data_IF_549601031812
#
_entry.id   IF_549601031812
#
_cell.length_a   1.000
_cell.length_b   1.000
_cell.length_c   1.000
_cell.angle_alpha   90.00
_cell.angle_beta   90.00
_cell.angle_gamma   90.00
#
_symmetry.space_group_name_H-M   'P 1'
#
loop_
_entity.id
_entity.type
_entity.pdbx_description
1 polymer ?
#
# COMPACT_ATOMS: atom_id res chain seq x y z
N UNK A 1 10.67 18.06 4.04
CA UNK A 1 9.87 17.05 4.81
C UNK A 1 9.01 16.84 3.46
N UNK A 2 8.58 15.78 3.75
CA UNK A 2 7.99 15.05 2.25
C UNK A 2 6.50 16.30 2.36
N UNK A 3 5.75 16.08 0.97
CA UNK A 3 5.01 16.59 0.40
C UNK A 3 3.34 15.85 0.68
N UNK A 4 2.50 16.77 1.01
CA UNK A 4 1.30 15.83 1.67
C UNK A 4 0.52 15.35 0.32
N UNK A 5 -0.23 14.16 0.48
CA UNK A 5 -0.85 13.35 -0.30
C UNK A 5 -2.32 13.63 0.09
N UNK A 6 -3.01 13.93 -1.22
CA UNK A 6 -4.38 14.24 -1.27
C UNK A 6 -5.21 13.37 -2.02
N UNK A 7 -6.14 12.51 -1.53
CA UNK A 7 -7.07 11.97 -2.42
C UNK A 7 -8.50 12.59 -2.58
N UNK A 8 -9.04 12.55 -3.85
CA UNK A 8 -9.93 12.91 -3.36
C UNK A 8 -11.52 11.61 -4.00
N UNK A 9 -12.31 11.28 -3.72
CA UNK A 9 -13.43 10.55 -3.52
C UNK A 9 -14.72 11.03 -4.40
N UNK A 10 -14.97 10.22 -5.66
CA UNK A 10 -16.60 10.36 -5.81
C UNK A 10 -16.94 9.04 -5.93
N UNK A 11 -17.94 8.68 -5.10
CA UNK A 11 -18.34 7.21 -5.18
C UNK A 11 -20.02 6.92 -5.52
N UNK A 12 -20.18 6.65 -6.09
CA UNK A 12 -22.07 6.17 -6.37
C UNK A 12 -22.18 4.77 -6.02
N UNK A 13 -22.90 4.83 -5.19
CA UNK A 13 -23.31 3.52 -4.06
C UNK A 13 -24.63 3.31 -4.04
N UNK A 14 -24.85 2.26 -3.02
CA UNK A 14 -26.58 1.72 -2.88
C UNK A 14 -27.42 1.30 -3.74
N UNK A 15 -28.32 0.71 -3.77
CA UNK A 15 -29.47 0.08 -5.07
C UNK A 15 -30.21 1.33 -5.59
N UNK A 16 -30.72 1.47 -6.65
CA UNK A 16 -31.15 2.42 -7.71
C UNK A 16 -32.07 3.34 -7.16
N UNK A 17 -33.07 2.39 -6.09
CA UNK A 17 -34.03 3.37 -5.71
C UNK A 17 -33.67 4.11 -4.74
N UNK A 18 -32.24 4.46 -4.02
CA UNK A 18 -31.98 5.38 -2.95
C UNK A 18 -30.67 5.37 -2.86
N UNK A 19 -29.72 5.21 -4.80
CA UNK A 19 -28.28 5.83 -5.22
C UNK A 19 -28.07 6.62 -4.71
N UNK A 20 -26.80 6.90 -4.32
CA UNK A 20 -26.35 8.53 -3.98
C UNK A 20 -24.92 8.54 -4.19
N UNK A 21 -24.26 9.43 -4.74
CA UNK A 21 -23.18 10.20 -4.81
C UNK A 21 -22.57 10.70 -3.78
N UNK A 22 -21.69 10.09 -2.90
CA UNK A 22 -21.17 10.53 -2.05
C UNK A 22 -19.45 11.16 -2.50
N UNK A 23 -19.45 12.36 -1.70
CA UNK A 23 -18.15 12.82 -2.22
C UNK A 23 -17.31 12.98 -0.94
N UNK A 24 -15.54 12.97 -1.41
CA UNK A 24 -14.94 13.45 0.12
C UNK A 24 -13.59 13.41 -0.60
N UNK A 25 -13.04 13.77 0.56
CA UNK A 25 -11.01 13.97 0.41
C UNK A 25 -10.60 13.60 1.71
N UNK A 26 -9.36 13.43 1.28
CA UNK A 26 -8.33 12.89 2.49
C UNK A 26 -7.25 13.68 2.20
N UNK A 27 -6.58 14.45 3.41
CA UNK A 27 -5.14 14.74 3.39
C UNK A 27 -4.30 14.18 4.12
N UNK A 28 -3.17 13.91 4.16
CA UNK A 28 -2.40 13.16 4.91
C UNK A 28 -1.24 14.00 4.72
N UNK A 29 -0.69 14.83 6.25
CA UNK A 29 0.24 15.57 5.78
C UNK A 29 1.53 14.83 6.81
N UNK A 30 2.94 15.15 6.23
CA UNK A 30 4.02 15.26 6.87
C UNK A 30 4.08 14.89 8.51
N UNK A 31 4.33 14.91 9.60
CA UNK A 31 4.60 15.30 10.81
C UNK A 31 6.03 15.96 10.72
N UNK A 32 7.35 15.33 10.39
CA UNK A 32 7.95 15.93 10.57
C UNK A 32 9.17 15.45 9.74
N UNK A 33 10.65 15.47 9.92
CA UNK A 33 11.22 14.83 8.74
C UNK A 33 11.86 13.51 8.50
N UNK A 34 11.06 12.68 9.48
CA UNK A 34 11.13 11.21 9.11
C UNK A 34 10.53 10.80 8.39
N UNK A 35 9.25 11.43 8.44
CA UNK A 35 7.77 11.36 7.24
C UNK A 35 9.09 11.47 5.43
N UNK A 36 9.02 10.15 4.85
CA UNK A 36 9.54 9.88 3.24
C UNK A 36 8.77 9.10 2.86
N UNK A 37 8.79 9.19 1.34
CA UNK A 37 7.64 8.48 0.91
C UNK A 37 8.81 7.57 -0.19
N UNK A 38 7.79 6.15 -0.38
CA UNK A 38 7.76 5.37 -1.12
C UNK A 38 7.97 5.23 -1.98
N UNK A 39 7.88 4.22 -3.31
CA UNK A 39 7.11 4.21 -4.43
C UNK A 39 7.66 3.14 -4.89
N UNK A 40 7.09 2.40 -5.65
CA UNK A 40 7.52 1.13 -6.04
C UNK A 40 6.49 0.43 -7.18
N UNK A 41 6.56 -0.11 -8.07
CA UNK A 41 5.72 -1.30 -8.69
C UNK A 41 6.74 -2.57 -8.51
N UNK A 42 5.83 -3.25 -7.51
CA UNK A 42 6.15 -4.29 -6.87
C UNK A 42 5.45 -5.42 -7.04
N UNK A 43 6.13 -6.25 -7.80
CA UNK A 43 5.61 -8.13 -8.31
C UNK A 43 5.51 -8.48 -7.04
N UNK A 44 4.12 -8.73 -6.93
CA UNK A 44 3.64 -10.15 -6.11
C UNK A 44 3.51 -11.53 -6.41
N UNK A 45 3.82 -12.54 -5.53
CA UNK A 45 3.11 -13.84 -5.99
C UNK A 45 2.28 -14.57 -4.59
N UNK A 46 2.22 -15.56 -5.15
CA UNK A 46 1.47 -16.44 -4.27
C UNK A 46 2.22 -16.85 -2.65
N UNK A 47 3.19 -16.60 -2.45
CA UNK A 47 3.94 -16.41 -1.61
C UNK A 47 3.73 -15.29 -0.92
N UNK A 48 3.45 -15.30 0.34
CA UNK A 48 3.50 -14.20 1.17
C UNK A 48 4.92 -13.17 1.60
N UNK A 49 4.79 -12.64 1.21
CA UNK A 49 6.04 -11.40 1.28
C UNK A 49 6.00 -9.78 1.84
N UNK A 50 6.81 -9.29 2.19
CA UNK A 50 6.61 -7.91 2.89
C UNK A 50 5.68 -7.30 1.47
N UNK A 51 5.01 -6.45 1.40
CA UNK A 51 4.86 -5.46 0.25
C UNK A 51 5.50 -4.49 0.03
N UNK A 52 6.34 -3.89 0.90
CA UNK A 52 7.67 -2.40 1.05
C UNK A 52 8.68 -2.87 1.99
N UNK A 53 9.76 -2.91 0.65
CA UNK A 53 11.12 -3.32 1.35
C UNK A 53 12.08 -2.80 -0.09
N UNK A 54 13.40 -2.06 0.68
CA UNK A 54 14.58 -1.45 -0.06
C UNK A 54 14.77 0.02 0.01
N UNK A 55 14.53 1.27 -0.08
CA UNK A 55 14.87 2.43 0.33
C UNK A 55 14.23 3.48 0.04
N UNK A 56 13.88 4.69 0.93
CA UNK A 56 12.91 5.64 0.92
C UNK A 56 13.56 6.45 -1.02
N UNK A 57 12.38 6.77 -1.23
CA UNK A 57 12.68 8.37 -2.40
C UNK A 57 13.41 8.81 -1.83
N UNK A 58 14.71 9.73 -2.82
CA UNK A 58 15.18 10.75 -2.47
C UNK A 58 14.77 11.75 -3.47
N UNK A 59 14.19 12.83 -2.60
CA UNK A 59 13.57 14.17 -3.13
C UNK A 59 14.93 15.38 -3.50
N UNK A 60 16.03 15.07 -2.90
CA UNK A 60 16.99 16.13 -2.49
C UNK A 60 18.05 15.21 -3.02
N UNK A 61 19.29 15.93 -3.34
CA UNK A 61 19.96 15.32 -4.46
C UNK A 61 21.66 14.72 -2.85
N UNK A 62 22.07 13.99 -3.16
CA UNK A 62 22.97 12.82 -2.54
C UNK A 62 24.35 12.65 -3.08
N UNK A 63 25.25 12.66 -2.16
CA UNK A 63 26.69 12.47 -2.95
C UNK A 63 26.44 11.13 -3.79
N UNK A 64 27.50 11.03 -4.84
CA UNK A 64 28.00 10.06 -5.67
C UNK A 64 27.91 8.73 -4.87
N UNK A 65 28.34 8.58 -3.90
CA UNK A 65 29.07 7.08 -2.92
C UNK A 65 28.60 7.20 -1.99
N UNK A 66 27.18 7.86 -1.82
CA UNK A 66 26.10 7.79 -0.68
C UNK A 66 24.76 6.63 -1.08
N UNK A 67 24.62 5.58 -0.58
CA UNK A 67 23.12 4.54 -0.49
C UNK A 67 21.87 5.99 -0.36
N UNK A 68 20.92 5.16 -0.85
CA UNK A 68 19.66 5.70 -0.64
C UNK A 68 19.72 5.14 0.98
N UNK A 69 18.47 5.83 2.03
CA UNK A 69 18.36 5.62 2.88
C UNK A 69 17.26 4.32 3.01
N UNK A 70 17.50 3.32 3.84
CA UNK A 70 16.86 1.58 4.12
C UNK A 70 15.92 2.05 4.56
N UNK A 71 15.18 1.38 4.32
CA UNK A 71 13.55 0.82 4.84
C UNK A 71 13.61 -0.34 6.39
N UNK A 72 13.24 -0.36 6.87
CA UNK A 72 13.24 -1.16 8.13
C UNK A 72 11.85 -1.95 8.50
N UNK A 73 11.96 -2.63 8.71
CA UNK A 73 10.49 -3.73 9.32
C UNK A 73 9.89 -2.75 10.51
N UNK A 74 10.75 -1.33 11.29
CA UNK A 74 10.12 -1.15 12.70
C UNK A 74 9.50 0.89 11.91
N UNK A 75 9.52 0.80 10.41
CA UNK A 75 9.42 2.35 9.81
C UNK A 75 7.74 1.70 9.61
N UNK A 76 7.16 2.85 10.39
CA UNK A 76 5.04 2.97 10.24
C UNK A 76 4.90 3.39 8.94
N UNK A 77 3.64 2.84 8.40
CA UNK A 77 3.02 3.18 7.46
C UNK A 77 1.73 4.11 7.77
N UNK A 78 2.64 5.60 7.62
CA UNK A 78 1.34 6.56 7.82
C UNK A 78 0.25 6.51 6.80
N UNK A 79 0.54 6.04 4.94
CA UNK A 79 -0.55 6.38 4.29
C UNK A 79 0.14 5.17 3.40
N UNK A 80 -0.74 4.31 2.92
CA UNK A 80 -0.80 3.32 2.16
C UNK A 80 -1.12 3.99 0.85
N UNK A 81 -1.17 3.60 -0.43
CA UNK A 81 -2.03 3.31 -2.09
C UNK A 81 -1.28 2.58 -2.53
N UNK A 82 -2.59 1.60 -2.84
CA UNK A 82 -2.18 0.50 -3.80
C UNK A 82 -2.95 0.43 -5.23
N UNK A 83 -2.21 0.21 -6.05
CA UNK A 83 -3.36 -0.34 -7.15
C UNK A 83 -3.17 -1.75 -8.11
N UNK A 84 -3.78 -2.65 -8.07
CA UNK A 84 -3.31 -3.42 -8.98
C UNK A 84 -3.48 -2.92 -10.49
N UNK A 85 -2.19 -3.82 -11.24
CA UNK A 85 -1.94 -3.47 -12.41
C UNK A 85 -2.25 -4.80 -12.91
N UNK A 86 -2.90 -5.90 -12.47
CA UNK A 86 -3.47 -7.01 -13.12
C UNK A 86 -4.66 -6.60 -13.61
N UNK A 87 -5.22 -7.44 -14.65
CA UNK A 87 -6.68 -7.53 -16.05
C UNK A 87 -7.31 -8.68 -14.98
N UNK A 88 -6.50 -9.92 -14.48
CA UNK A 88 -7.53 -10.75 -13.96
C UNK A 88 -7.39 -10.96 -12.53
N UNK A 89 -6.02 -11.00 -11.51
CA UNK A 89 -6.14 -11.55 -10.53
C UNK A 89 -6.07 -10.37 -9.43
N UNK A 90 -6.42 -10.53 -8.30
CA UNK A 90 -6.59 -10.07 -7.17
C UNK A 90 -5.43 -9.89 -6.30
N UNK A 91 -5.16 -9.23 -5.07
CA UNK A 91 -4.33 -9.30 -4.46
C UNK A 91 -4.77 -9.44 -2.71
N UNK A 92 -4.04 -10.03 -1.63
CA UNK A 92 -4.26 -10.10 -0.23
C UNK A 92 -3.62 -8.79 0.38
N UNK A 93 -3.84 -8.09 1.31
CA UNK A 93 -3.69 -7.35 2.30
C UNK A 93 -3.40 -7.57 3.65
N UNK A 94 -2.30 -8.03 4.35
CA UNK A 94 -2.30 -8.21 5.85
C UNK A 94 -1.55 -7.31 6.49
N UNK A 95 -2.01 -6.80 7.81
CA UNK A 95 -1.44 -5.27 8.61
C UNK A 95 -1.18 -5.45 9.75
N UNK A 96 -0.93 -7.37 10.06
CA UNK A 96 -0.23 -7.68 11.77
C UNK A 96 0.66 -8.34 11.65
N UNK A 97 1.32 -8.76 10.58
CA UNK A 97 2.40 -9.44 10.16
C UNK A 97 2.52 -10.33 10.16
N UNK A 98 1.11 -11.66 10.24
CA UNK A 98 1.06 -12.85 10.02
C UNK A 98 1.31 -13.00 8.25
N UNK A 99 1.54 -14.23 8.04
CA UNK A 99 1.43 -14.64 6.66
C UNK A 99 0.07 -14.29 6.23
N UNK A 100 0.35 -13.83 5.15
CA UNK A 100 -1.18 -12.70 3.94
C UNK A 100 -1.36 -14.62 3.29
N UNK A 101 -2.65 -14.43 3.44
CA UNK A 101 -3.17 -15.83 2.86
C UNK A 101 -4.99 -15.44 2.50
N UNK A 102 -5.32 -15.61 0.99
CA UNK A 102 -6.74 -15.69 0.95
C UNK A 102 -7.75 -16.41 1.79
N UNK A 103 -7.43 -17.04 2.83
CA UNK A 103 -8.60 -17.36 3.93
C UNK A 103 -8.31 -16.84 4.93
N UNK A 104 -7.46 -15.76 4.87
CA UNK A 104 -7.64 -14.91 6.54
C UNK A 104 -8.47 -14.22 6.60
N UNK A 105 -8.96 -13.97 8.29
CA UNK A 105 -10.08 -13.58 8.24
C UNK A 105 -10.06 -11.89 8.08
N UNK A 106 -9.13 -10.59 8.48
CA UNK A 106 -8.80 -9.59 8.02
C UNK A 106 -7.81 -9.22 7.07
N UNK A 107 -7.78 -9.96 5.88
CA UNK A 107 -7.08 -8.95 4.96
C UNK A 107 -7.70 -8.54 4.14
N UNK A 108 -7.42 -7.27 3.76
CA UNK A 108 -8.12 -6.25 2.41
C UNK A 108 -7.77 -7.01 1.51
N UNK A 109 -8.68 -7.25 0.56
CA UNK A 109 -9.12 -7.80 -0.84
C UNK A 109 -8.69 -6.47 -1.87
N UNK A 110 -8.18 -6.60 -3.14
CA UNK A 110 -7.96 -5.52 -4.48
C UNK A 110 -8.50 -6.51 -4.84
N UNK A 111 -9.26 -6.54 -6.04
CA UNK A 111 -9.69 -6.73 -7.17
C UNK A 111 -8.68 -6.46 -8.56
N UNK A 112 -8.82 -6.96 -9.43
CA UNK A 112 -7.96 -6.90 -10.75
C UNK A 112 -8.42 -5.06 -11.54
N UNK A 113 -7.49 -4.52 -11.71
CA UNK A 113 -7.25 -2.84 -11.67
C UNK A 113 -8.01 -2.08 -10.60
N UNK A 114 -8.54 -2.55 -9.80
CA UNK A 114 -8.76 -1.92 -8.38
C UNK A 114 -8.16 -1.19 -8.05
N UNK A 115 -8.33 0.03 -7.16
CA UNK A 115 -7.44 0.51 -6.66
C UNK A 115 -8.15 0.86 -4.49
N UNK A 116 -6.97 0.56 -3.74
CA UNK A 116 -7.40 0.48 -2.52
C UNK A 116 -6.40 1.54 -1.36
N UNK A 117 -6.81 2.70 -0.89
CA UNK A 117 -5.80 3.20 -0.31
C UNK A 117 -6.18 3.69 1.55
N UNK A 118 -5.29 3.69 2.92
CA UNK A 118 -5.67 4.06 4.05
C UNK A 118 -4.56 4.59 4.20
N UNK A 119 -5.13 5.17 5.94
CA UNK A 119 -3.97 5.57 6.76
C UNK A 119 -3.93 4.81 7.98
N UNK A 120 -2.71 4.03 8.03
CA UNK A 120 -2.73 3.19 8.80
C UNK A 120 -1.19 3.36 9.98
N UNK A 121 -2.16 3.97 10.50
CA UNK A 121 -0.34 4.63 11.82
C UNK A 121 -0.01 4.02 12.52
N UNK A 122 -0.47 2.86 12.67
CA UNK A 122 0.39 1.91 13.35
C UNK A 122 0.31 0.94 13.31
N UNK A 123 0.57 0.46 11.87
CA UNK A 123 0.96 -0.42 10.86
C UNK A 123 2.29 -0.44 10.72
N UNK A 124 3.47 -1.51 10.87
CA UNK A 124 4.72 -1.06 10.35
C UNK A 124 5.10 -2.22 9.32
N UNK A 125 6.07 -1.73 8.85
CA UNK A 125 6.27 -2.55 7.18
C UNK A 125 6.42 -3.55 7.96
N UNK A 126 6.87 -4.10 8.25
CA UNK A 126 7.13 -5.44 9.00
C UNK A 126 5.95 -6.40 8.94
N UNK A 127 4.65 -5.49 9.51
CA UNK A 127 3.34 -5.94 9.50
C UNK A 127 2.77 -5.93 8.55
N UNK A 128 3.23 -5.61 7.46
CA UNK A 128 2.64 -5.29 5.96
C UNK A 128 3.01 -6.44 5.14
N UNK A 129 2.23 -7.17 4.79
CA UNK A 129 2.99 -8.39 4.17
C UNK A 129 1.72 -8.79 3.32
N UNK A 130 1.71 -8.95 1.75
CA UNK A 130 0.72 -9.23 0.97
C UNK A 130 1.10 -10.93 0.19
N UNK A 131 -0.21 -10.92 -0.63
CA UNK A 131 -0.03 -11.91 -1.56
C UNK A 131 -1.05 -11.90 -2.75
N UNK A 132 -0.42 -11.95 -4.18
CA UNK A 132 -1.40 -12.56 -5.01
C UNK A 132 -2.24 -13.50 -5.14
N UNK A 133 -3.52 -13.11 -5.79
CA UNK A 133 -4.51 -14.49 -5.70
C UNK A 133 -5.66 -14.54 -6.83
N UNK A 134 -6.08 -15.55 -6.74
CA UNK A 134 -7.18 -15.08 -7.84
C UNK A 134 -8.59 -14.70 -7.05
N UNK A 135 -10.31 -14.74 -7.50
CA UNK A 135 -11.19 -13.95 -6.80
C UNK A 135 -11.12 -15.30 -5.94
N UNK A 136 -11.59 -15.47 -5.43
CA UNK A 136 -12.11 -16.72 -3.77
C UNK A 136 -11.04 -18.07 -4.18
N UNK A 137 -9.95 -17.79 -4.77
CA UNK A 137 -8.79 -19.08 -4.99
C UNK A 137 -7.46 -18.77 -4.79
N UNK A 138 -6.67 -19.39 -3.93
CA UNK A 138 -5.23 -19.75 -4.09
C UNK A 138 -4.09 -18.95 -5.28
N UNK A 139 -3.96 -17.82 -5.80
CA UNK A 139 -4.02 -17.31 -7.87
C UNK A 139 -2.74 -18.30 -8.12
N UNK A 140 -2.75 -18.20 -9.01
CA UNK A 140 -1.18 -18.76 -9.91
C UNK A 140 -0.35 -17.82 -10.51
N UNK A 141 -1.27 -16.74 -10.18
CA UNK A 141 0.13 -15.76 -11.11
C UNK A 141 0.43 -14.63 -10.20
N UNK A 142 1.34 -13.97 -10.71
CA UNK A 142 2.43 -13.27 -10.27
C UNK A 142 1.50 -11.51 -10.85
N UNK A 143 1.30 -10.83 -9.69
CA UNK A 143 0.74 -9.34 -9.57
C UNK A 143 1.26 -8.31 -9.42
N UNK A 144 1.49 -7.64 -10.66
CA UNK A 144 2.06 -6.20 -10.27
C UNK A 144 1.35 -5.00 -9.86
N UNK A 145 1.82 -4.26 -8.63
CA UNK A 145 1.16 -3.69 -8.05
C UNK A 145 1.80 -2.27 -7.93
N UNK A 146 1.04 -1.19 -8.12
CA UNK A 146 1.92 0.22 -7.72
C UNK A 146 1.77 0.45 -6.26
N UNK A 147 2.77 0.78 -5.76
CA UNK A 147 2.78 0.75 -3.96
C UNK A 147 3.28 1.89 -4.03
N UNK A 148 2.50 3.10 -3.36
CA UNK A 148 2.90 4.54 -3.01
C UNK A 148 2.86 4.77 -1.36
N UNK A 149 3.83 5.10 -0.55
CA UNK A 149 3.71 5.29 1.03
C UNK A 149 3.98 6.41 1.32
N UNK A 150 3.03 6.99 2.79
CA UNK A 150 4.30 7.55 3.30
C UNK A 150 4.49 7.13 4.62
N UNK A 151 5.80 7.07 5.03
CA UNK A 151 6.71 6.80 5.55
C UNK A 151 7.11 7.12 7.05
N UNK A 152 6.79 7.14 8.05
CA UNK A 152 7.57 7.53 9.42
C UNK A 152 8.47 6.69 9.60
N UNK A 153 10.28 6.87 9.48
CA UNK A 153 11.34 6.19 9.34
C UNK A 153 11.67 6.17 11.34
N UNK A 154 12.19 5.15 11.72
CA UNK A 154 11.99 4.95 13.68
C UNK A 154 13.43 4.13 13.37
N UNK A 155 14.39 4.66 12.38
CA UNK A 155 15.69 4.19 12.54
C UNK A 155 16.60 4.98 13.27
#
# INVERSE_FOLDING_TARGET
>A
MADAATISVTATMLPDEIAKTITGSMTVTPTDANDKWYYKLTALTTTSAQLIAGSFLNYTAIAPATGHTAITTSDKVRFLFVQNQSSGDGLYLCFDGQTAVNTGVDMAFVGASETWFAQLPNTTVGNLTAISSDIADAGDATVNVLVIALLDDVA
#
